data_IF_273408379627
#
_entry.id   IF_273408379627
#
_cell.length_a   1.000
_cell.length_b   1.000
_cell.length_c   1.000
_cell.angle_alpha   90.00
_cell.angle_beta   90.00
_cell.angle_gamma   90.00
#
_symmetry.space_group_name_H-M   'P 1'
#
loop_
_entity.id
_entity.type
_entity.pdbx_description
1 polymer ?
#
# COMPACT_ATOMS: atom_id res chain seq x y z
N UNK A 1 1.08 -1.47 20.64
CA UNK A 1 0.63 -0.46 19.22
C UNK A 1 1.21 -1.19 18.30
N UNK A 2 0.55 -1.16 17.25
CA UNK A 2 0.93 -0.95 16.12
C UNK A 2 0.78 0.19 15.45
N UNK A 3 2.01 0.66 14.34
CA UNK A 3 2.12 1.83 13.77
C UNK A 3 1.49 1.38 12.06
N UNK A 4 1.23 1.51 11.47
CA UNK A 4 0.95 1.30 10.10
C UNK A 4 0.82 2.49 9.32
N UNK A 5 1.26 2.61 7.85
CA UNK A 5 1.18 3.56 6.99
C UNK A 5 0.13 3.48 5.83
N UNK A 6 -0.42 4.08 5.02
CA UNK A 6 -1.26 3.48 3.74
C UNK A 6 0.53 3.39 2.68
N UNK A 7 1.76 4.08 2.71
CA UNK A 7 2.22 4.15 1.77
C UNK A 7 2.34 5.10 1.16
N UNK A 8 1.33 6.04 1.10
CA UNK A 8 1.31 6.95 0.48
C UNK A 8 2.58 7.48 -0.22
N UNK A 9 2.59 7.69 -1.77
CA UNK A 9 3.90 8.65 -2.35
C UNK A 9 3.71 9.84 -2.48
N UNK A 10 2.43 10.58 -2.38
CA UNK A 10 1.96 12.04 -2.48
C UNK A 10 1.92 12.89 -1.12
N UNK A 11 2.80 12.97 -0.51
CA UNK A 11 2.81 13.62 1.02
C UNK A 11 4.18 13.84 1.64
N UNK A 12 4.47 15.09 2.17
CA UNK A 12 5.43 15.10 2.73
C UNK A 12 6.50 14.08 3.62
N UNK A 13 7.35 14.23 3.76
CA UNK A 13 8.51 13.28 3.82
C UNK A 13 8.25 13.16 5.49
N UNK A 14 8.30 11.93 6.45
CA UNK A 14 7.83 12.01 7.13
C UNK A 14 9.32 10.87 8.00
N UNK A 15 10.25 11.06 7.23
CA UNK A 15 11.79 10.38 7.46
C UNK A 15 12.73 10.36 6.45
N UNK A 16 14.12 10.77 6.54
CA UNK A 16 14.94 11.09 5.58
C UNK A 16 15.17 10.09 4.55
N UNK A 17 14.46 10.70 3.10
CA UNK A 17 14.39 9.55 1.84
C UNK A 17 15.48 9.99 1.24
N UNK A 18 15.88 9.54 0.05
CA UNK A 18 17.14 10.19 -0.78
C UNK A 18 15.76 10.78 -1.57
N UNK A 19 16.34 12.18 -2.17
CA UNK A 19 15.89 12.71 -3.21
C UNK A 19 14.43 13.29 -2.47
N UNK A 20 13.77 12.98 -1.38
CA UNK A 20 12.88 14.23 -0.52
C UNK A 20 13.06 15.10 0.08
N UNK A 21 14.54 15.52 0.16
CA UNK A 21 15.23 16.88 0.80
C UNK A 21 15.19 16.71 2.38
N UNK A 22 15.31 17.68 3.09
CA UNK A 22 15.45 17.66 4.52
C UNK A 22 13.82 17.39 5.25
N UNK A 23 13.92 16.71 6.42
CA UNK A 23 13.01 16.15 6.99
C UNK A 23 12.11 17.79 7.79
N UNK A 24 11.00 18.45 7.46
CA UNK A 24 10.52 19.65 8.38
C UNK A 24 9.88 19.12 10.00
N UNK A 25 11.05 19.95 10.42
CA UNK A 25 10.85 19.32 11.86
C UNK A 25 9.36 19.40 13.05
N UNK A 26 8.82 20.77 12.17
CA UNK A 26 7.01 20.84 12.75
C UNK A 26 6.39 19.90 12.35
N UNK A 27 6.57 19.94 10.85
CA UNK A 27 5.42 18.85 10.47
C UNK A 27 5.70 17.52 11.29
N UNK A 28 6.81 16.63 11.40
CA UNK A 28 6.72 15.63 11.99
C UNK A 28 6.38 16.17 13.47
N UNK A 29 6.49 17.11 14.40
CA UNK A 29 5.92 17.27 15.68
C UNK A 29 4.30 17.22 15.39
N UNK A 30 3.94 17.83 14.79
CA UNK A 30 2.16 18.20 14.31
C UNK A 30 2.00 16.39 13.86
N UNK A 31 2.60 15.46 13.39
CA UNK A 31 2.46 14.15 12.86
C UNK A 31 2.50 13.16 13.85
N UNK A 32 2.97 13.27 15.19
CA UNK A 32 3.23 13.14 16.37
C UNK A 32 2.38 13.53 16.99
N UNK A 33 2.06 14.21 17.35
CA UNK A 33 0.43 14.86 18.23
C UNK A 33 -0.42 14.59 17.70
N UNK A 34 -1.03 14.26 16.43
CA UNK A 34 -2.48 13.87 15.88
C UNK A 34 -2.02 12.11 15.78
N UNK A 35 -1.25 11.49 15.84
CA UNK A 35 -1.14 10.66 16.28
C UNK A 35 -1.74 9.66 17.53
N UNK A 36 -1.18 10.53 18.84
CA UNK A 36 -1.00 10.53 19.65
C UNK A 36 -2.38 11.01 20.04
N UNK A 37 -2.97 11.69 19.64
CA UNK A 37 -4.21 12.46 19.88
C UNK A 37 -5.10 11.06 19.42
N UNK A 38 -5.58 11.06 18.52
CA UNK A 38 -6.13 9.83 17.64
C UNK A 38 -5.97 8.42 18.26
N UNK A 39 -5.21 8.01 19.16
CA UNK A 39 -5.04 7.04 19.68
C UNK A 39 -5.71 6.97 21.02
N UNK A 40 -6.00 8.60 21.79
CA UNK A 40 -6.75 9.01 22.96
C UNK A 40 -7.98 8.70 22.75
N UNK A 41 -8.32 9.69 21.46
CA UNK A 41 -9.52 9.40 21.10
C UNK A 41 -10.13 8.16 21.47
N UNK A 42 -9.65 7.32 20.81
CA UNK A 42 -10.12 5.86 20.47
C UNK A 42 -10.36 5.48 21.80
N UNK A 43 -9.16 5.51 22.56
CA UNK A 43 -9.45 5.18 24.10
C UNK A 43 -10.18 5.51 24.83
N UNK A 44 -11.41 6.80 24.75
CA UNK A 44 -12.01 7.32 25.30
C UNK A 44 -12.77 6.98 24.67
N UNK A 45 -13.24 6.96 23.49
CA UNK A 45 -14.59 6.01 22.98
C UNK A 45 -14.46 4.55 23.21
N UNK A 46 -13.85 3.91 23.73
CA UNK A 46 -13.79 2.57 24.34
C UNK A 46 -15.80 2.15 24.46
N UNK A 47 -15.75 0.85 24.06
CA UNK A 47 -16.98 0.17 24.00
C UNK A 47 -17.31 -0.75 23.66
N UNK A 48 -18.75 -1.51 24.10
CA UNK A 48 -18.41 -3.12 23.80
C UNK A 48 -18.77 -3.41 22.22
N UNK A 49 -18.13 -4.05 21.77
CA UNK A 49 -17.73 -4.22 20.58
C UNK A 49 -18.06 -5.97 19.76
N UNK A 50 -18.29 -5.81 18.77
CA UNK A 50 -19.03 -7.69 18.06
C UNK A 50 -17.74 -7.49 16.85
N UNK A 51 -16.59 -8.12 16.33
CA UNK A 51 -15.96 -8.28 15.35
C UNK A 51 -16.18 -9.63 14.31
N UNK A 52 -16.22 -9.00 13.19
CA UNK A 52 -16.92 -10.09 11.78
C UNK A 52 -16.10 -9.62 10.61
N UNK A 53 -15.33 -10.78 10.08
CA UNK A 53 -14.49 -10.79 9.06
C UNK A 53 -14.76 -11.32 7.33
N UNK A 54 -14.35 -10.66 6.42
CA UNK A 54 -15.06 -11.18 5.00
C UNK A 54 -13.56 -10.97 4.23
N UNK A 55 -13.74 -11.80 3.18
CA UNK A 55 -13.02 -11.67 2.11
C UNK A 55 -13.21 -11.60 1.16
N UNK A 56 -12.72 -10.86 -0.03
CA UNK A 56 -13.72 -10.95 -1.22
C UNK A 56 -12.25 -11.15 -2.21
N UNK A 57 -12.19 -10.56 -3.47
CA UNK A 57 -11.21 -10.28 -5.01
C UNK A 57 -11.68 -8.98 -5.24
N UNK A 58 -10.93 -7.73 -5.80
CA UNK A 58 -10.95 -6.81 -6.66
C UNK A 58 -10.00 -7.29 -7.93
N UNK A 59 -9.85 -8.21 -9.05
CA UNK A 59 -9.17 -8.71 -10.05
C UNK A 59 -8.88 -7.99 -10.89
N UNK A 60 -7.69 -7.31 -11.83
CA UNK A 60 -7.22 -6.10 -12.33
C UNK A 60 -6.91 -4.65 -11.91
N UNK A 61 -7.23 -4.72 -10.74
CA UNK A 61 -6.71 -3.29 -10.31
C UNK A 61 -5.18 -3.68 -9.75
N UNK A 62 -4.70 -4.05 -9.08
CA UNK A 62 -3.38 -4.57 -9.43
C UNK A 62 -2.53 -5.24 -9.64
N UNK A 63 -1.59 -5.40 -10.07
CA UNK A 63 -0.65 -5.89 -10.97
C UNK A 63 1.07 -6.18 -10.55
N UNK A 64 1.77 -7.41 -10.70
CA UNK A 64 3.07 -7.15 -9.83
C UNK A 64 3.96 -6.70 -11.15
N UNK A 65 4.62 -5.56 -10.84
CA UNK A 65 5.46 -4.88 -11.79
C UNK A 65 7.12 -5.28 -12.17
N UNK A 66 7.40 -6.19 -11.53
CA UNK A 66 8.33 -7.14 -11.97
C UNK A 66 8.02 -8.07 -13.11
N UNK A 67 6.88 -8.20 -13.52
CA UNK A 67 6.66 -9.57 -14.30
C UNK A 67 6.75 -10.67 -14.25
N UNK A 68 6.92 -11.15 -15.08
CA UNK A 68 7.47 -12.95 -15.49
C UNK A 68 8.71 -13.08 -15.39
N UNK A 69 9.24 -13.63 -15.07
CA UNK A 69 10.98 -13.91 -15.18
C UNK A 69 10.89 -15.02 -16.56
N UNK A 70 11.35 -14.36 -17.19
CA UNK A 70 11.17 -15.69 -18.80
C UNK A 70 12.05 -16.95 -18.19
N UNK A 71 10.79 -17.47 -18.94
CA UNK A 71 11.46 -19.09 -18.50
C UNK A 71 12.52 -19.84 -18.93
N UNK A 72 13.47 -18.83 -19.95
CA UNK A 72 14.35 -19.36 -20.32
C UNK A 72 15.59 -17.96 -20.14
N UNK A 73 16.21 -18.20 -18.42
CA UNK A 73 17.17 -17.16 -18.25
C UNK A 73 17.54 -15.78 -19.12
N UNK A 74 17.15 -15.28 -19.45
CA UNK A 74 16.79 -14.08 -20.36
C UNK A 74 16.42 -12.84 -20.12
N UNK A 75 17.05 -11.99 -19.53
CA UNK A 75 16.87 -10.58 -19.09
C UNK A 75 15.13 -10.09 -18.61
N UNK A 76 15.06 -10.33 -17.53
CA UNK A 76 13.71 -10.00 -17.22
C UNK A 76 12.84 -8.92 -17.98
N UNK A 77 11.72 -9.71 -18.47
CA UNK A 77 10.63 -7.94 -19.39
C UNK A 77 10.75 -7.07 -18.32
N UNK A 78 10.27 -6.08 -19.23
CA UNK A 78 10.15 -4.27 -18.79
C UNK A 78 9.57 -4.52 -17.75
N UNK A 79 10.34 -3.42 -16.69
CA UNK A 79 9.29 -3.29 -15.74
C UNK A 79 8.50 -2.50 -16.13
N UNK A 80 6.94 -3.47 -16.03
CA UNK A 80 5.79 -3.07 -15.95
C UNK A 80 5.34 -3.61 -18.05
N UNK A 81 6.02 -4.36 -18.46
CA UNK A 81 5.50 -4.85 -19.77
C UNK A 81 4.54 -6.46 -19.47
N UNK A 82 4.29 -6.14 -18.27
CA UNK A 82 3.68 -7.40 -17.96
C UNK A 82 3.29 -7.64 -16.72
N UNK A 83 1.74 -7.58 -16.37
CA UNK A 83 1.34 -7.72 -15.23
C UNK A 83 1.94 -9.11 -14.64
N UNK A 84 1.88 -9.57 -14.08
CA UNK A 84 2.41 -10.70 -13.29
C UNK A 84 1.11 -10.95 -12.11
N UNK A 85 1.09 -12.35 -11.89
CA UNK A 85 0.25 -12.73 -10.53
C UNK A 85 0.22 -11.85 -9.75
N UNK A 86 -0.53 -11.58 -8.66
CA UNK A 86 -0.45 -10.46 -7.67
C UNK A 86 -2.04 -10.98 -6.78
N UNK A 87 -1.35 -11.11 -5.53
CA UNK A 87 -2.79 -10.60 -4.19
C UNK A 87 -4.09 -9.89 -4.96
N UNK A 88 -4.91 -10.28 -5.51
CA UNK A 88 -6.28 -9.93 -5.49
C UNK A 88 -7.20 -10.03 -4.28
N UNK A 89 -7.05 -10.43 -3.38
CA UNK A 89 -8.18 -10.34 -2.35
C UNK A 89 -8.08 -8.88 -1.67
N UNK A 90 -9.20 -9.20 -1.22
CA UNK A 90 -9.92 -7.24 -0.30
C UNK A 90 -9.93 -8.44 1.01
N UNK A 91 -9.79 -8.11 2.34
CA UNK A 91 -10.30 -8.25 3.54
C UNK A 91 -10.63 -7.09 3.56
N UNK A 92 -12.06 -7.47 4.79
CA UNK A 92 -12.66 -6.40 5.57
C UNK A 92 -13.30 -6.93 6.74
N UNK A 93 -12.62 -6.26 8.11
CA UNK A 93 -13.04 -6.69 9.42
C UNK A 93 -14.03 -5.43 9.77
N UNK A 94 -14.90 -5.87 9.80
CA UNK A 94 -16.52 -4.83 10.84
C UNK A 94 -15.92 -5.00 12.03
N UNK A 95 -16.14 -3.83 13.01
CA UNK A 95 -16.37 -3.71 14.44
C UNK A 95 -17.94 -2.94 14.44
N UNK A 96 -18.75 -3.86 15.28
CA UNK A 96 -19.98 -3.41 15.45
C UNK A 96 -20.39 -2.57 16.49
N UNK A 97 -21.52 -2.24 17.02
CA UNK A 97 -21.92 -2.65 18.42
C UNK A 97 -23.10 -3.90 18.68
N UNK A 98 -23.34 -4.27 20.16
CA UNK A 98 -24.36 -5.05 20.23
C UNK A 98 -25.75 -4.73 19.63
N UNK A 99 -26.04 -3.82 18.69
CA UNK A 99 -27.04 -3.78 18.45
C UNK A 99 -26.92 -3.72 16.49
N UNK A 100 -25.83 -4.58 15.87
CA UNK A 100 -25.38 -3.93 14.81
C UNK A 100 -24.90 -3.06 13.81
N UNK A 101 -25.18 -1.65 15.12
CA UNK A 101 -23.89 -0.51 14.04
C UNK A 101 -22.92 -0.15 14.02
N UNK A 102 -22.34 0.09 12.80
CA UNK A 102 -21.20 0.02 12.45
C UNK A 102 -20.48 0.76 13.25
N UNK A 103 -19.28 0.59 13.91
CA UNK A 103 -18.49 1.37 14.87
C UNK A 103 -17.27 2.07 13.36
N UNK A 104 -16.60 0.77 13.17
CA UNK A 104 -15.32 1.13 12.23
C UNK A 104 -15.68 -0.27 11.32
N UNK A 105 -14.66 0.06 9.90
CA UNK A 105 -14.00 -1.04 9.40
C UNK A 105 -12.55 -0.87 9.43
N UNK A 106 -11.95 -1.78 9.16
CA UNK A 106 -10.66 -2.34 8.87
C UNK A 106 -10.52 -3.16 7.09
N UNK A 107 -10.53 -2.06 6.07
CA UNK A 107 -9.97 -2.63 4.64
C UNK A 107 -8.82 -2.89 4.09
N UNK A 108 -8.36 -3.84 3.83
CA UNK A 108 -7.38 -4.60 3.65
C UNK A 108 -7.16 -4.65 2.08
N UNK A 109 -5.55 -4.34 1.49
CA UNK A 109 -5.98 -4.96 -0.01
C UNK A 109 -4.47 -4.14 -0.29
N UNK A 110 -3.52 -5.40 -1.22
CA UNK A 110 -2.17 -5.67 -1.45
C UNK A 110 -2.16 -4.53 -2.41
N UNK A 111 -1.48 -3.21 -3.11
CA UNK A 111 -1.62 -2.64 -4.07
C UNK A 111 -0.60 -1.15 -3.21
N UNK A 112 0.48 -1.01 -4.09
CA UNK A 112 1.18 0.52 -3.91
C UNK A 112 0.62 1.79 -4.30
N UNK A 113 0.05 2.73 -2.97
CA UNK A 113 -0.77 3.92 -3.51
C UNK A 113 0.34 4.92 -4.32
N UNK A 114 0.43 4.33 -5.59
CA UNK A 114 1.59 5.24 -6.66
C UNK A 114 0.69 5.67 -7.74
N UNK A 115 -0.91 6.01 -7.73
CA UNK A 115 -1.20 6.55 -8.75
C UNK A 115 -1.43 7.33 -9.49
N UNK A 116 -0.87 8.62 -8.63
CA UNK A 116 -1.31 10.25 -8.92
C UNK A 116 0.92 10.26 -9.92
N UNK A 117 1.30 9.29 -9.77
CA UNK A 117 3.22 9.40 -9.78
C UNK A 117 3.96 10.52 -9.50
N UNK A 118 5.19 10.90 -9.87
CA UNK A 118 6.16 11.49 -9.03
C UNK A 118 6.17 13.25 -9.54
N UNK A 119 5.59 13.08 -10.65
CA UNK A 119 5.28 14.39 -11.48
C UNK A 119 4.10 15.24 -10.40
N UNK A 120 3.19 14.76 -9.74
CA UNK A 120 1.89 15.37 -8.45
C UNK A 120 2.66 16.09 -7.52
N UNK A 121 2.49 17.28 -7.57
CA UNK A 121 3.15 18.18 -6.37
C UNK A 121 1.67 18.34 -5.26
N UNK A 122 0.71 17.91 -5.46
CA UNK A 122 -0.63 17.88 -4.34
C UNK A 122 -0.32 17.10 -3.02
N UNK A 123 -0.63 17.20 -2.36
CA UNK A 123 -0.49 16.54 -0.92
C UNK A 123 -1.94 15.71 -1.22
N UNK A 124 -1.75 14.61 -0.85
CA UNK A 124 -2.99 13.40 -1.28
C UNK A 124 -2.74 12.01 -0.67
N UNK A 125 -3.63 11.05 -0.34
CA UNK A 125 -3.68 9.87 0.43
C UNK A 125 -3.50 9.06 0.05
N UNK A 126 -4.03 9.23 -1.69
CA UNK A 126 -4.02 8.98 -3.10
C UNK A 126 -4.95 7.68 -2.79
N UNK A 127 -5.02 6.57 -3.98
CA UNK A 127 -6.66 5.71 -3.81
C UNK A 127 -7.10 5.22 -1.90
N UNK A 128 -5.92 5.05 -1.32
CA UNK A 128 -6.44 4.85 0.62
C UNK A 128 -7.52 5.61 0.99
N UNK A 129 -7.05 6.85 1.01
CA UNK A 129 -7.59 8.17 1.35
C UNK A 129 -8.84 8.20 0.90
N UNK A 130 -9.52 8.29 -0.64
CA UNK A 130 -10.28 8.20 -1.29
C UNK A 130 -11.52 6.51 -0.99
N UNK A 131 -10.49 5.72 -0.55
CA UNK A 131 -11.40 4.69 -0.24
C UNK A 131 -11.97 4.69 1.21
N UNK A 132 -11.11 5.28 2.34
CA UNK A 132 -11.46 5.14 3.77
C UNK A 132 -12.51 6.29 3.64
N UNK A 133 -12.12 7.37 3.02
CA UNK A 133 -13.50 8.79 2.74
C UNK A 133 -14.97 8.36 2.55
N UNK A 134 -14.90 7.52 1.27
CA UNK A 134 -16.00 7.42 0.54
C UNK A 134 -17.46 6.20 1.26
N UNK A 135 -16.11 5.47 2.06
CA UNK A 135 -16.64 3.99 2.17
C UNK A 135 -16.94 4.32 3.59
N UNK A 136 -16.98 5.50 4.84
CA UNK A 136 -17.23 6.35 5.81
C UNK A 136 -17.98 7.16 5.65
N UNK A 137 -18.14 7.94 4.25
CA UNK A 137 -19.76 8.41 4.17
C UNK A 137 -20.82 7.72 3.93
N UNK A 138 -20.33 6.53 3.12
CA UNK A 138 -21.36 5.87 2.57
C UNK A 138 -21.89 5.23 4.18
N UNK A 139 -21.27 4.36 4.83
CA UNK A 139 -21.47 3.57 6.66
C UNK A 139 -21.89 4.18 7.45
N UNK A 140 -21.39 5.45 7.68
CA UNK A 140 -22.29 6.49 8.54
C UNK A 140 -20.73 5.97 9.56
N UNK A 141 -19.60 5.59 9.15
CA UNK A 141 -18.90 4.55 10.45
C UNK A 141 -17.29 4.95 10.13
N UNK A 142 -15.94 4.81 10.78
CA UNK A 142 -15.15 4.83 10.18
C UNK A 142 -14.30 4.03 9.74
N UNK A 143 -14.14 4.13 8.65
CA UNK A 143 -12.61 3.17 7.87
C UNK A 143 -11.02 3.58 8.13
N UNK A 144 -10.30 2.34 8.59
CA UNK A 144 -9.15 2.33 8.05
C UNK A 144 -8.75 1.53 6.90
N UNK A 145 -7.70 1.90 6.26
CA UNK A 145 -6.86 1.07 5.22
C UNK A 145 -5.49 0.37 5.62
N UNK A 146 -5.58 -0.76 5.25
CA UNK A 146 -4.35 -1.11 5.72
C UNK A 146 -3.67 -1.97 4.33
N UNK A 147 -2.68 -1.67 3.94
CA UNK A 147 -1.58 -2.64 2.44
C UNK A 147 -1.61 -4.20 3.29
N UNK A 148 -2.32 -4.86 1.76
CA UNK A 148 -1.96 -6.03 1.84
C UNK A 148 0.03 -6.29 1.73
N UNK A 149 0.63 -7.37 1.26
CA UNK A 149 1.86 -7.94 0.80
C UNK A 149 2.45 -6.84 -0.58
N UNK A 150 2.24 -5.78 -0.59
CA UNK A 150 2.49 -5.21 -1.65
C UNK A 150 3.72 -4.33 -2.80
N UNK A 151 4.85 -5.27 -1.38
CA UNK A 151 6.19 -4.98 -2.24
C UNK A 151 6.53 -4.68 -4.13
N UNK A 152 6.08 -5.44 -4.50
CA UNK A 152 6.41 -5.51 -5.89
C UNK A 152 5.08 -5.64 -6.75
N UNK A 153 3.87 -4.39 -6.03
CA UNK A 153 2.36 -4.90 -6.30
C UNK A 153 2.28 -3.30 -7.22
N UNK A 154 1.62 -2.76 -8.20
CA UNK A 154 1.35 -1.57 -8.69
C UNK A 154 -0.02 -1.31 -8.95
N UNK A 155 -0.67 -0.40 -9.18
CA UNK A 155 -1.85 -0.39 -10.03
C UNK A 155 -1.96 -0.80 -11.14
N UNK A 156 -2.49 -1.53 -11.83
CA UNK A 156 -2.72 -1.20 -13.37
C UNK A 156 -3.12 -0.09 -14.43
N UNK A 157 -3.74 0.57 -13.47
CA UNK A 157 -4.33 1.95 -14.13
C UNK A 157 -3.68 3.38 -13.53
N UNK A 158 -2.64 4.15 -13.45
CA UNK A 158 -2.13 5.09 -13.15
C UNK A 158 -1.87 6.33 -13.97
N UNK A 159 -1.77 7.75 -13.21
CA UNK A 159 -1.10 9.16 -14.26
C UNK A 159 -2.15 9.71 -13.97
N UNK A 160 -3.61 9.65 -12.97
CA UNK A 160 -4.65 10.64 -13.37
C UNK A 160 -4.91 10.77 -11.90
N UNK A 161 -5.88 12.05 -11.54
CA UNK A 161 -7.17 11.56 -10.24
C UNK A 161 -8.46 10.72 -11.32
N UNK A 162 -8.35 10.68 -12.11
CA UNK A 162 -9.51 9.62 -12.95
C UNK A 162 -9.32 8.05 -12.52
N UNK A 163 -8.05 7.46 -12.92
CA UNK A 163 -7.53 6.34 -12.23
C UNK A 163 -7.69 6.58 -10.57
N UNK A 164 -7.10 7.40 -9.35
CA UNK A 164 -7.85 7.37 -8.32
C UNK A 164 -8.83 7.11 -7.77
N UNK A 165 -9.96 8.04 -8.68
CA UNK A 165 -11.55 7.58 -8.34
C UNK A 165 -11.77 5.84 -8.74
N UNK A 166 -11.40 5.31 -9.67
CA UNK A 166 -11.81 4.42 -10.70
C UNK A 166 -11.41 2.82 -9.32
N UNK A 167 -10.01 3.01 -9.02
CA UNK A 167 -9.68 2.17 -8.05
C UNK A 167 -10.21 2.27 -6.69
N UNK A 168 -10.42 3.33 -6.49
CA UNK A 168 -11.45 3.84 -5.09
C UNK A 168 -13.10 2.97 -5.37
N UNK A 169 -13.13 3.55 -6.43
CA UNK A 169 -14.51 3.35 -6.63
C UNK A 169 -14.62 1.75 -6.88
N UNK A 170 -13.97 0.86 -7.07
CA UNK A 170 -13.96 -0.57 -7.04
C UNK A 170 -13.62 -1.34 -6.21
N UNK A 171 -12.76 -0.85 -4.91
CA UNK A 171 -12.02 -1.36 -3.58
C UNK A 171 -13.69 -1.01 -2.95
N UNK A 172 -14.08 -0.09 -2.81
CA UNK A 172 -15.28 0.27 -2.03
C UNK A 172 -16.50 -0.33 -2.34
N UNK A 173 -16.97 -0.39 -3.56
CA UNK A 173 -17.85 -1.65 -4.13
C UNK A 173 -17.63 -3.28 -3.35
N UNK A 174 -16.48 -3.83 -3.60
CA UNK A 174 -16.22 -4.85 -3.24
C UNK A 174 -16.02 -4.89 -1.72
N UNK A 175 -15.67 -3.48 -0.91
CA UNK A 175 -15.73 -3.87 0.78
C UNK A 175 -17.08 -4.42 0.91
N UNK A 176 -18.36 -3.08 0.32
CA UNK A 176 -19.77 -3.20 0.68
C UNK A 176 -20.09 -4.23 0.33
N UNK A 177 -19.37 -5.14 -0.81
CA UNK A 177 -20.29 -6.28 -1.14
C UNK A 177 -19.75 -7.69 -0.07
N UNK A 178 -18.96 -7.27 0.41
CA UNK A 178 -17.86 -8.59 1.56
C UNK A 178 -18.54 -7.81 2.62
N UNK A 179 -18.63 -6.46 2.68
CA UNK A 179 -19.29 -6.34 4.05
C UNK A 179 -20.61 -6.78 4.32
N UNK A 180 -22.13 -7.07 3.55
CA UNK A 180 -23.18 -7.36 3.65
C UNK A 180 -23.51 -8.56 4.29
N UNK A 181 -22.15 -9.27 4.04
CA UNK A 181 -22.22 -10.42 4.48
C UNK A 181 -21.46 -10.94 5.31
N UNK A 182 -20.95 -9.86 6.39
CA UNK A 182 -19.81 -10.40 7.42
C UNK A 182 -21.06 -10.46 8.53
N UNK A 183 -20.90 -11.49 9.09
CA UNK A 183 -21.67 -11.96 10.83
C UNK A 183 -20.41 -11.49 11.52
N UNK A 184 -21.13 -10.92 12.58
CA UNK A 184 -20.08 -10.19 14.18
C UNK A 184 -20.73 -11.36 15.17
N UNK A 185 -19.41 -11.31 16.31
CA UNK A 185 -19.13 -12.29 16.95
C UNK A 185 -18.64 -11.51 18.26
N UNK A 186 -19.05 -11.61 19.89
CA UNK A 186 -18.00 -10.81 21.09
C UNK A 186 -17.27 -12.07 21.58
N UNK A 187 -17.02 -13.49 20.82
CA UNK A 187 -16.37 -14.40 21.32
C UNK A 187 -14.95 -14.43 20.90
N UNK A 188 -14.21 -13.17 20.54
CA UNK A 188 -12.70 -13.03 19.95
C UNK A 188 -12.03 -12.76 21.03
N UNK A 189 -11.11 -14.03 21.31
CA UNK A 189 -9.66 -13.75 21.64
C UNK A 189 -8.60 -12.85 21.16
N UNK A 190 -8.39 -11.89 22.04
CA UNK A 190 -7.26 -10.94 21.92
C UNK A 190 -6.27 -11.29 22.12
N UNK A 191 -5.23 -11.58 21.31
CA UNK A 191 -3.18 -11.54 21.54
C UNK A 191 -2.76 -10.94 20.90
N UNK A 192 -1.77 -10.37 21.61
CA UNK A 192 -0.79 -9.10 20.21
C UNK A 192 0.80 -10.25 21.31
N UNK A 193 1.52 -10.54 20.16
CA UNK A 193 3.16 -10.76 20.68
C UNK A 193 4.24 -9.42 19.95
N UNK A 194 5.19 -9.00 20.72
CA UNK A 194 6.06 -8.64 19.89
C UNK A 194 7.13 -8.61 20.50
N UNK A 195 8.41 -8.75 19.48
CA UNK A 195 9.68 -9.05 20.04
C UNK A 195 10.57 -8.09 18.93
N UNK A 196 11.36 -7.05 19.45
CA UNK A 196 12.43 -6.83 18.63
C UNK A 196 13.42 -7.67 18.23
N UNK A 197 13.84 -7.57 17.32
CA UNK A 197 14.93 -8.29 16.40
C UNK A 197 16.13 -8.17 16.05
N UNK A 198 17.32 -7.95 16.13
CA UNK A 198 18.65 -7.97 15.46
C UNK A 198 19.16 -8.19 14.50
N UNK A 199 18.62 -7.00 13.33
CA UNK A 199 19.39 -7.80 11.87
C UNK A 199 20.54 -7.00 11.69
N UNK A 200 21.58 -7.31 12.29
CA UNK A 200 23.17 -6.71 11.84
C UNK A 200 23.73 -6.84 10.41
N UNK A 201 23.45 -5.44 9.87
CA UNK A 201 24.33 -5.36 8.56
C UNK A 201 25.84 -6.36 8.19
N UNK A 202 25.70 -6.88 7.25
CA UNK A 202 27.06 -7.37 6.65
C UNK A 202 27.99 -7.07 6.71
N UNK A 203 29.29 -6.94 6.75
CA UNK A 203 30.31 -6.39 6.17
C UNK A 203 30.23 -5.32 4.73
N UNK A 204 30.16 -4.43 4.72
CA UNK A 204 30.56 -3.62 3.56
C UNK A 204 31.15 -4.14 2.68
N UNK A 205 30.67 -4.38 1.39
CA UNK A 205 31.76 -5.04 0.40
C UNK A 205 33.15 -4.32 0.17
N UNK A 206 33.93 -5.01 -0.21
CA UNK A 206 35.16 -4.05 -0.16
C UNK A 206 34.87 -2.99 -1.99
N UNK A 207 35.81 -1.89 -1.76
CA UNK A 207 35.68 -1.07 -2.70
C UNK A 207 35.44 -1.47 -4.35
N UNK A 208 35.94 -2.61 -4.00
CA UNK A 208 36.64 -3.47 -5.47
C UNK A 208 35.48 -3.89 -5.89
N UNK A 209 34.58 -4.73 -4.89
CA UNK A 209 33.05 -5.00 -5.38
C UNK A 209 32.08 -5.03 -5.32
N UNK A 210 32.09 -3.22 -4.72
CA UNK A 210 31.14 -2.52 -5.33
C UNK A 210 31.23 -1.78 -6.63
N UNK A 211 32.53 -1.51 -7.21
CA UNK A 211 32.86 -1.10 -8.43
C UNK A 211 32.35 -1.94 -9.15
N UNK A 212 32.71 -3.25 -9.50
CA UNK A 212 32.66 -3.98 -10.06
C UNK A 212 31.23 -4.29 -10.25
N UNK A 213 30.25 -4.50 -9.17
CA UNK A 213 29.02 -4.53 -9.13
C UNK A 213 28.44 -2.51 -9.91
N UNK A 214 28.74 -1.75 -10.00
CA UNK A 214 28.42 -0.69 -10.56
C UNK A 214 28.34 -0.82 -11.93
N UNK A 215 29.97 -1.31 -12.20
CA UNK A 215 29.89 -1.50 -13.44
C UNK A 215 29.19 -2.96 -14.53
N UNK A 216 28.93 -3.81 -13.40
CA UNK A 216 27.98 -4.75 -13.97
C UNK A 216 26.66 -3.82 -13.99
N UNK A 217 26.04 -3.27 -13.21
CA UNK A 217 24.47 -2.44 -13.49
C UNK A 217 24.84 -1.27 -14.68
N UNK A 218 26.17 -0.67 -14.89
CA UNK A 218 25.73 0.06 -15.80
C UNK A 218 25.60 -0.69 -16.97
N UNK A 219 26.55 -1.74 -17.32
CA UNK A 219 26.52 -2.66 -18.47
C UNK A 219 25.18 -3.39 -18.36
N UNK A 220 24.65 -4.09 -17.52
CA UNK A 220 23.37 -4.26 -17.72
C UNK A 220 21.93 -3.04 -17.97
N UNK A 221 22.67 -1.95 -17.89
CA UNK A 221 21.55 -1.08 -17.66
C UNK A 221 21.75 -0.67 -19.25
N UNK A 222 22.72 -0.25 -19.67
CA UNK A 222 23.01 -0.07 -21.17
C UNK A 222 22.28 -0.90 -22.18
N UNK A 223 22.52 -2.11 -21.95
CA UNK A 223 22.56 -3.29 -22.53
C UNK A 223 20.49 -3.41 -22.93
N UNK A 224 19.87 -3.07 -21.41
CA UNK A 224 18.49 -2.66 -21.81
C UNK A 224 18.02 -1.42 -22.37
N UNK A 225 18.76 -0.51 -21.96
CA UNK A 225 18.48 0.67 -23.12
C UNK A 225 18.67 0.46 -24.51
N UNK A 226 20.08 -0.31 -24.91
CA UNK A 226 20.42 -0.40 -26.39
C UNK A 226 18.97 -1.30 -26.89
N UNK A 227 18.36 -2.74 -26.10
CA UNK A 227 17.54 -3.62 -27.20
C UNK A 227 16.05 -2.85 -27.01
N UNK A 228 15.95 -1.42 -26.28
CA UNK A 228 14.63 -1.32 -26.20
C UNK A 228 14.71 -0.49 -27.44
N UNK A 229 15.74 0.39 -28.14
CA UNK A 229 16.18 1.53 -29.26
C UNK A 229 15.53 0.36 -30.66
N UNK A 230 16.49 -0.70 -30.32
CA UNK A 230 16.53 -2.05 -31.84
C UNK A 230 14.77 -2.25 -31.62
N UNK A 231 14.06 -2.32 -30.72
CA UNK A 231 12.78 -2.74 -31.00
C UNK A 231 11.92 -1.62 -31.50
N UNK A 232 12.08 -0.48 -31.46
CA UNK A 232 11.06 1.07 -31.27
C UNK A 232 11.64 1.50 -32.77
N UNK A 233 12.99 0.64 -33.71
CA UNK A 233 13.37 1.19 -35.20
C UNK A 233 12.62 -0.10 -36.26
N UNK A 234 12.15 -0.85 -35.17
CA UNK A 234 11.59 -2.48 -35.93
C UNK A 234 10.16 -2.28 -36.31
N UNK A 235 9.80 -1.47 -35.77
CA UNK A 235 8.05 -0.92 -35.39
C UNK A 235 7.74 0.58 -36.76
#
# INVERSE_FOLDING_TARGET
MTLAATHTHSAVASQPLRGCGEVNAAWLQALNEVIATTAQRAVVGLQPARLGSGLGEVPGVAGNRRGPLPATGSAPARRGSSIGACDAALSVLYIQTAQSTLIAAVINFACHPVVLGADNLDISADYPGLVVKRWSEAAGATALFLNGACGDINPTQRGSWHDVETIAAALVAEAEHVGSHISTQDKVPLGVRSRRIALPFLPLPPCAALEAAAQQFQREGAQAKSATQRRTALA
#
